data_IF_181969526240
#
_entry.id   IF_181969526240
#
_cell.length_a   1.000
_cell.length_b   1.000
_cell.length_c   1.000
_cell.angle_alpha   90.00
_cell.angle_beta   90.00
_cell.angle_gamma   90.00
#
_symmetry.space_group_name_H-M   'P 1'
#
loop_
_entity.id
_entity.type
_entity.pdbx_description
1 polymer ?
#
# COMPACT_ATOMS: atom_id res chain seq x y z
N UNK A 1 4.05 5.99 28.74
CA UNK A 1 2.86 5.42 29.30
C UNK A 1 1.88 4.65 28.95
N UNK A 2 1.66 3.76 30.37
CA UNK A 2 1.31 1.98 30.16
C UNK A 2 -0.19 1.58 30.08
N UNK A 3 -1.26 1.24 29.27
CA UNK A 3 -2.71 1.65 29.56
C UNK A 3 -2.91 0.49 31.13
N UNK A 4 -3.93 1.96 31.94
CA UNK A 4 -4.09 1.64 33.15
C UNK A 4 -5.30 0.58 33.53
N UNK A 5 -6.31 0.64 32.45
CA UNK A 5 -7.18 -0.03 32.27
C UNK A 5 -7.56 -0.57 30.71
N UNK A 6 -8.82 -1.25 31.01
CA UNK A 6 -9.48 -1.93 29.37
C UNK A 6 -9.27 -1.26 28.37
N UNK A 7 -9.42 -1.31 27.84
CA UNK A 7 -9.32 -0.24 26.42
C UNK A 7 -10.93 -0.62 25.50
N UNK A 8 -11.95 0.42 25.58
CA UNK A 8 -13.55 -0.14 24.69
C UNK A 8 -13.02 0.20 23.51
N UNK A 9 -12.09 -0.59 22.72
CA UNK A 9 -11.87 -0.42 21.18
C UNK A 9 -12.88 -0.56 20.18
N UNK A 10 -13.81 -0.54 19.74
CA UNK A 10 -14.77 -0.86 18.93
C UNK A 10 -14.24 -1.79 18.10
N UNK A 11 -14.72 -3.03 17.15
CA UNK A 11 -14.85 -3.47 16.13
C UNK A 11 -15.24 -3.54 14.92
N UNK A 12 -15.15 -3.21 13.47
CA UNK A 12 -16.06 -3.91 12.57
C UNK A 12 -15.65 -4.20 11.15
N UNK A 13 -16.06 -4.80 10.59
CA UNK A 13 -15.75 -5.53 8.93
C UNK A 13 -14.69 -4.65 8.28
N UNK A 14 -14.91 -3.33 8.00
CA UNK A 14 -14.55 -2.53 7.47
C UNK A 14 -14.75 -2.62 6.02
N UNK A 15 -15.94 -3.01 5.51
CA UNK A 15 -16.66 -3.24 4.29
C UNK A 15 -18.01 -1.98 4.14
N UNK A 16 -18.30 -1.11 5.34
CA UNK A 16 -18.83 -0.16 5.51
C UNK A 16 -18.10 1.13 6.55
N UNK A 17 -18.26 2.44 6.11
CA UNK A 17 -17.99 3.34 6.93
C UNK A 17 -18.98 4.16 6.46
N UNK A 18 -19.53 5.30 7.12
CA UNK A 18 -20.10 6.77 7.10
C UNK A 18 -19.22 7.81 6.73
N UNK A 19 -19.69 8.81 6.25
CA UNK A 19 -18.87 9.90 5.73
C UNK A 19 -19.84 10.78 5.60
N UNK A 20 -19.39 12.24 6.82
CA UNK A 20 -19.91 13.45 6.58
C UNK A 20 -20.33 13.93 4.77
N UNK A 21 -21.05 13.89 5.04
CA UNK A 21 -21.14 14.86 3.16
C UNK A 21 -21.46 16.32 3.25
N UNK A 22 -20.54 16.89 2.27
CA UNK A 22 -20.44 18.22 1.79
C UNK A 22 -21.50 18.99 1.95
N UNK A 23 -21.35 20.10 2.01
CA UNK A 23 -22.65 21.16 1.63
C UNK A 23 -22.91 21.19 0.00
N UNK A 24 -24.11 21.86 -0.13
CA UNK A 24 -24.66 21.48 -1.27
C UNK A 24 -24.34 20.79 -2.51
N UNK A 25 -24.37 19.27 -1.79
CA UNK A 25 -24.09 17.99 -2.41
C UNK A 25 -25.03 16.97 -2.47
N UNK A 26 -25.41 16.07 -3.48
CA UNK A 26 -26.22 15.09 -3.56
C UNK A 26 -25.58 14.01 -3.94
N UNK A 27 -25.77 12.79 -3.36
CA UNK A 27 -24.79 11.33 -3.75
C UNK A 27 -26.30 10.58 -3.97
N UNK A 28 -26.32 10.18 -5.19
CA UNK A 28 -27.20 9.36 -5.35
C UNK A 28 -26.91 7.45 -5.31
N UNK A 29 -27.81 6.57 -4.49
CA UNK A 29 -27.71 5.41 -4.30
C UNK A 29 -26.76 4.43 -5.54
N UNK A 30 -26.12 3.64 -5.08
CA UNK A 30 -25.16 3.15 -5.81
C UNK A 30 -24.00 3.67 -6.92
N UNK A 31 -23.61 4.85 -6.60
CA UNK A 31 -22.80 5.64 -7.07
C UNK A 31 -21.75 5.59 -6.36
N UNK A 32 -20.50 5.90 -7.17
CA UNK A 32 -19.25 5.88 -6.45
C UNK A 32 -18.96 7.26 -5.74
N UNK A 33 -18.15 7.00 -4.55
CA UNK A 33 -18.71 8.13 -3.45
C UNK A 33 -16.75 8.31 -3.31
N UNK A 34 -16.20 9.14 -3.60
CA UNK A 34 -14.94 9.96 -3.14
C UNK A 34 -14.87 11.11 -1.98
N UNK A 35 -13.62 10.98 -1.47
CA UNK A 35 -13.54 12.04 0.04
C UNK A 35 -12.89 13.29 -0.47
N UNK A 36 -13.03 14.46 -0.16
CA UNK A 36 -12.29 15.63 -0.27
C UNK A 36 -10.99 15.26 0.46
N UNK A 37 -10.32 16.02 0.47
CA UNK A 37 -8.45 16.39 1.93
C UNK A 37 -9.73 16.68 3.02
N UNK A 38 -10.55 17.46 2.99
CA UNK A 38 -11.33 17.72 4.63
C UNK A 38 -11.63 16.76 5.17
N UNK A 39 -12.01 15.48 4.59
CA UNK A 39 -12.85 14.32 5.31
C UNK A 39 -14.31 14.32 4.81
N UNK A 40 -14.66 15.13 3.61
CA UNK A 40 -16.59 15.14 3.27
C UNK A 40 -16.37 14.04 2.04
N UNK A 41 -17.20 13.73 1.95
CA UNK A 41 -17.97 13.01 0.86
C UNK A 41 -18.38 13.70 -0.22
N UNK A 42 -18.23 13.39 -1.30
CA UNK A 42 -19.03 13.67 -2.52
C UNK A 42 -19.15 12.51 -3.73
N UNK A 43 -19.79 13.09 -4.52
CA UNK A 43 -19.27 12.16 -5.92
C UNK A 43 -18.22 11.97 -6.71
N UNK A 44 -17.60 10.87 -7.02
CA UNK A 44 -16.57 11.08 -8.00
C UNK A 44 -16.36 12.06 -8.97
N UNK A 45 -15.38 12.42 -9.33
CA UNK A 45 -15.02 12.93 -10.36
C UNK A 45 -15.03 15.10 -9.80
N UNK A 46 -15.78 14.87 -9.03
CA UNK A 46 -15.69 16.21 -8.04
C UNK A 46 -14.10 16.71 -7.89
N UNK A 47 -13.96 18.05 -8.31
CA UNK A 47 -12.55 18.47 -8.38
C UNK A 47 -12.00 18.78 -6.70
N UNK A 48 -10.85 18.29 -6.85
CA UNK A 48 -10.27 18.27 -5.10
C UNK A 48 -10.53 16.98 -4.68
N UNK A 49 -11.24 16.41 -4.71
CA UNK A 49 -11.12 14.61 -4.58
C UNK A 49 -9.59 14.00 -4.42
N UNK A 50 -9.46 13.51 -3.27
CA UNK A 50 -8.43 12.90 -2.97
C UNK A 50 -8.63 11.23 -3.06
N UNK A 51 -9.17 10.49 -2.84
CA UNK A 51 -9.66 9.05 -2.91
C UNK A 51 -11.07 8.63 -3.07
N UNK A 52 -11.77 7.09 -3.68
CA UNK A 52 -12.67 6.49 -3.45
C UNK A 52 -12.73 6.06 -2.16
N UNK A 53 -13.76 6.50 -2.23
CA UNK A 53 -14.06 5.50 -0.78
C UNK A 53 -15.42 4.13 -0.23
N UNK A 54 -15.66 3.96 -1.77
CA UNK A 54 -16.87 2.47 -1.87
C UNK A 54 -17.82 3.23 -2.60
N UNK A 55 -19.29 2.60 -2.90
CA UNK A 55 -20.31 3.07 -3.21
C UNK A 55 -21.64 3.09 -2.20
N UNK A 56 -22.16 4.34 -2.03
CA UNK A 56 -22.81 5.09 -1.53
C UNK A 56 -23.85 3.71 -0.94
N UNK A 57 -24.38 3.11 0.17
CA UNK A 57 -25.46 2.55 0.28
C UNK A 57 -27.33 2.85 -0.19
N UNK A 58 -27.21 4.52 0.31
CA UNK A 58 -28.52 5.37 -0.13
C UNK A 58 -28.09 6.63 -0.54
N UNK A 59 -29.54 7.22 -1.16
CA UNK A 59 -29.25 8.34 -2.03
C UNK A 59 -29.26 9.52 -0.21
N UNK A 60 -28.55 10.16 -0.18
CA UNK A 60 -28.18 11.61 0.27
C UNK A 60 -28.06 12.24 -0.31
N UNK A 61 -28.94 13.69 0.41
CA UNK A 61 -28.85 15.23 -0.68
C UNK A 61 -29.46 15.94 1.01
N UNK A 62 -27.97 16.49 0.71
CA UNK A 62 -26.91 17.62 1.81
C UNK A 62 -27.19 19.21 1.19
N UNK A 63 -28.56 18.93 -0.29
CA UNK A 63 -28.27 20.19 -1.23
C UNK A 63 -28.57 21.45 -0.48
N UNK A 64 -29.36 21.35 0.99
CA UNK A 64 -29.73 22.74 1.89
C UNK A 64 -28.82 22.56 3.18
N UNK A 65 -28.41 21.83 3.00
CA UNK A 65 -27.49 21.65 4.62
C UNK A 65 -25.91 22.25 4.59
N UNK A 66 -25.34 22.38 5.90
CA UNK A 66 -23.81 22.71 5.88
C UNK A 66 -23.46 20.94 6.00
N UNK A 67 -21.80 21.53 5.71
CA UNK A 67 -20.96 20.47 5.47
C UNK A 67 -21.00 19.59 7.02
N UNK A 68 -21.50 18.33 6.91
CA UNK A 68 -21.44 17.34 7.81
C UNK A 68 -23.02 17.24 8.66
N UNK A 69 -24.41 18.04 8.01
CA UNK A 69 -25.18 17.87 8.68
C UNK A 69 -25.89 16.35 8.23
N UNK A 70 -25.42 15.98 6.84
CA UNK A 70 -25.71 14.22 6.44
C UNK A 70 -24.26 13.59 6.43
N UNK A 71 -24.88 12.29 7.24
CA UNK A 71 -24.25 11.21 6.31
C UNK A 71 -24.39 10.37 5.48
N UNK A 72 -23.28 9.64 4.56
CA UNK A 72 -23.68 8.87 3.58
C UNK A 72 -22.65 7.76 4.24
N UNK A 73 -23.58 6.03 3.61
CA UNK A 73 -22.68 5.07 4.14
C UNK A 73 -22.37 4.64 2.79
N UNK A 74 -20.81 4.51 2.83
CA UNK A 74 -19.95 3.78 1.64
C UNK A 74 -19.72 2.35 1.85
N UNK A 75 -19.71 1.98 1.17
CA UNK A 75 -19.56 0.09 0.73
C UNK A 75 -18.45 -0.17 0.23
N UNK A 76 -17.26 -0.76 0.20
CA UNK A 76 -16.29 -1.84 -0.24
C UNK A 76 -16.51 -3.70 -0.16
N UNK A 77 -16.02 -3.66 -1.41
CA UNK A 77 -16.00 -4.93 -2.22
C UNK A 77 -16.09 -5.02 -2.87
N UNK A 78 -16.48 -6.04 -3.61
CA UNK A 78 -16.64 -6.87 -5.21
C UNK A 78 -18.04 -6.08 -5.85
N UNK A 79 -17.99 -5.27 -6.89
CA UNK A 79 -19.42 -4.84 -7.00
C UNK A 79 -19.21 -4.55 -8.94
N UNK A 80 -20.60 -5.39 -9.28
CA UNK A 80 -20.48 -5.29 -10.63
C UNK A 80 -21.15 -3.86 -11.59
N UNK A 81 -20.37 -3.30 -12.70
CA UNK A 81 -20.55 -2.15 -13.65
C UNK A 81 -20.61 -2.21 -14.93
N UNK A 82 -21.45 -1.40 -15.56
CA UNK A 82 -21.32 -1.26 -16.87
C UNK A 82 -20.38 -0.17 -17.41
N UNK A 83 -19.05 -1.85 -17.66
CA UNK A 83 -17.73 -0.90 -17.69
C UNK A 83 -17.34 -2.53 -19.07
N UNK A 84 -17.24 -1.56 -20.04
CA UNK A 84 -16.64 -2.58 -21.28
C UNK A 84 -14.78 -2.91 -20.93
N UNK A 85 -15.03 -4.64 -20.68
CA UNK A 85 -13.17 -5.00 -20.23
C UNK A 85 -13.21 -6.44 -21.00
N UNK A 86 -12.45 -7.28 -21.31
CA UNK A 86 -12.39 -8.31 -21.79
C UNK A 86 -11.86 -8.98 -20.92
N UNK A 87 -11.63 -10.37 -20.87
CA UNK A 87 -11.22 -11.70 -19.90
C UNK A 87 -9.07 -11.13 -19.62
N UNK A 88 -8.71 -10.74 -20.50
CA UNK A 88 -6.91 -10.23 -20.22
C UNK A 88 -7.16 -9.21 -19.26
N UNK A 89 -8.43 -8.37 -19.17
CA UNK A 89 -8.13 -7.24 -18.26
C UNK A 89 -8.36 -7.55 -16.81
N UNK A 90 -8.68 -8.60 -16.22
CA UNK A 90 -8.78 -9.40 -15.04
C UNK A 90 -7.28 -9.01 -14.32
N UNK A 91 -7.21 -8.25 -13.13
CA UNK A 91 -6.18 -7.25 -12.35
C UNK A 91 -6.21 -6.41 -12.35
N UNK A 92 -6.35 -5.55 -13.97
CA UNK A 92 -6.05 -4.18 -14.35
C UNK A 92 -6.68 -3.12 -13.49
N UNK A 93 -5.97 -2.10 -13.11
CA UNK A 93 -6.60 -1.15 -12.08
C UNK A 93 -7.36 -0.37 -13.09
N UNK A 94 -8.82 0.18 -11.98
CA UNK A 94 -9.60 1.03 -12.77
C UNK A 94 -10.21 2.36 -11.89
N UNK A 95 -10.18 3.10 -12.63
CA UNK A 95 -10.31 4.72 -12.33
C UNK A 95 -11.60 5.28 -12.65
N UNK A 96 -12.13 5.60 -11.88
CA UNK A 96 -13.56 6.58 -11.53
C UNK A 96 -12.91 8.38 -12.79
N UNK A 97 -14.31 8.03 -14.07
CA UNK A 97 -14.01 9.56 -14.52
C UNK A 97 -15.03 10.12 -13.89
N UNK A 98 -15.98 10.12 -13.48
CA UNK A 98 -17.22 10.31 -12.60
C UNK A 98 -18.47 9.50 -11.65
N UNK A 99 -19.33 9.51 -10.90
CA UNK A 99 -19.49 8.37 -9.90
C UNK A 99 -20.54 7.66 -10.69
N UNK A 100 -20.23 7.60 -11.96
CA UNK A 100 -21.37 6.48 -12.30
C UNK A 100 -20.30 5.54 -13.80
N UNK A 101 -19.13 6.60 -14.20
CA UNK A 101 -18.55 5.97 -15.33
C UNK A 101 -17.12 5.89 -14.97
N UNK A 102 -16.43 4.42 -15.62
CA UNK A 102 -15.30 3.83 -14.94
C UNK A 102 -14.09 3.99 -16.38
N UNK A 103 -12.57 4.14 -16.18
CA UNK A 103 -12.38 4.29 -17.14
C UNK A 103 -10.57 2.88 -16.79
N UNK A 104 -9.89 2.40 -17.58
CA UNK A 104 -8.61 2.42 -17.36
C UNK A 104 -7.61 2.92 -17.60
N UNK A 105 -7.90 4.01 -18.45
CA UNK A 105 -7.12 5.47 -18.14
C UNK A 105 -6.90 6.19 -16.90
N UNK A 106 -6.43 5.82 -16.22
CA UNK A 106 -5.71 6.80 -14.58
C UNK A 106 -5.41 8.47 -15.10
N UNK A 107 -4.94 9.06 -16.52
CA UNK A 107 -4.67 10.58 -16.89
C UNK A 107 -6.01 11.65 -16.29
N UNK A 108 -5.57 12.44 -16.47
CA UNK A 108 -5.91 13.85 -16.08
C UNK A 108 -6.74 13.57 -14.50
N UNK A 109 -6.15 13.49 -13.35
CA UNK A 109 -5.93 13.46 -11.92
C UNK A 109 -7.73 12.02 -11.18
N UNK A 110 -7.75 11.24 -11.78
CA UNK A 110 -8.60 10.37 -12.37
C UNK A 110 -8.87 9.56 -10.90
N UNK A 111 -9.32 9.38 -9.92
CA UNK A 111 -8.72 8.18 -8.76
C UNK A 111 -8.97 7.06 -9.04
N UNK A 112 -8.50 6.01 -8.58
CA UNK A 112 -8.25 4.58 -8.53
C UNK A 112 -9.65 4.08 -7.79
N UNK A 113 -10.32 3.46 -8.44
CA UNK A 113 -11.42 2.74 -7.71
C UNK A 113 -11.24 1.32 -7.02
N UNK A 114 -10.21 0.85 -8.21
CA UNK A 114 -10.29 -1.17 -7.37
C UNK A 114 -9.47 -1.82 -8.52
N UNK A 115 -9.46 -2.71 -8.91
CA UNK A 115 -9.33 -3.40 -9.88
C UNK A 115 -10.11 -4.56 -10.56
N UNK A 116 -10.19 -5.12 -11.74
CA UNK A 116 -11.46 -5.86 -12.47
C UNK A 116 -10.81 -7.27 -11.65
N UNK A 117 -11.76 -7.49 -11.19
CA UNK A 117 -12.29 -9.23 -10.27
C UNK A 117 -12.73 -10.38 -10.80
N UNK A 118 -13.59 -10.45 -12.16
CA UNK A 118 -14.17 -10.74 -12.96
C UNK A 118 -14.89 -10.10 -14.07
N UNK A 119 -15.47 -11.10 -14.76
CA UNK A 119 -16.60 -10.72 -15.88
C UNK A 119 -17.54 -11.44 -15.87
N UNK A 120 -18.86 -11.16 -15.37
CA UNK A 120 -19.72 -12.30 -15.34
C UNK A 120 -21.25 -11.53 -15.25
N UNK A 121 -22.13 -12.03 -16.08
CA UNK A 121 -23.83 -11.68 -16.01
C UNK A 121 -23.90 -9.87 -16.51
N UNK A 122 -22.77 -10.49 -17.95
CA UNK A 122 -23.13 -8.73 -18.76
C UNK A 122 -22.07 -7.79 -17.97
N UNK A 123 -21.68 -7.96 -16.69
CA UNK A 123 -21.14 -6.96 -15.68
C UNK A 123 -19.56 -7.04 -15.72
N UNK A 124 -18.83 -5.91 -15.53
CA UNK A 124 -17.46 -6.13 -14.92
C UNK A 124 -17.81 -5.85 -13.58
N UNK A 125 -16.54 -6.59 -12.72
CA UNK A 125 -16.93 -7.02 -11.08
C UNK A 125 -15.36 -6.00 -10.88
N UNK A 126 -15.65 -5.10 -10.17
CA UNK A 126 -14.56 -4.15 -9.63
C UNK A 126 -14.42 -4.55 -8.30
N UNK A 127 -13.05 -4.71 -7.68
CA UNK A 127 -12.60 -5.56 -6.25
C UNK A 127 -12.43 -3.75 -6.11
N UNK A 128 -13.38 -2.96 -5.27
CA UNK A 128 -12.99 -1.74 -4.34
C UNK A 128 -12.23 -2.08 -2.89
N UNK A 129 -11.25 -1.84 -2.79
CA UNK A 129 -10.59 -2.66 -1.70
C UNK A 129 -10.92 -2.34 -0.46
N UNK A 130 -11.70 -2.87 0.22
CA UNK A 130 -11.18 -2.83 1.60
C UNK A 130 -9.91 -2.24 1.78
N UNK A 131 -9.59 -1.53 3.09
CA UNK A 131 -8.22 -1.29 3.32
C UNK A 131 -7.17 -2.27 3.62
N UNK A 132 -6.38 -2.89 2.73
CA UNK A 132 -5.31 -3.68 2.53
C UNK A 132 -3.94 -3.44 2.31
N UNK A 133 -2.67 -3.58 2.88
CA UNK A 133 -1.71 -3.10 2.65
C UNK A 133 -0.87 -3.89 2.14
N UNK A 134 -1.41 -4.09 0.56
CA UNK A 134 -0.93 -4.63 -0.50
C UNK A 134 0.92 -4.89 -0.27
N UNK A 135 1.93 -5.27 0.54
CA UNK A 135 3.22 -5.66 0.36
C UNK A 135 3.63 -6.67 -0.83
N UNK A 136 4.40 -5.90 -1.60
CA UNK A 136 4.79 -6.40 -2.73
C UNK A 136 6.40 -6.64 -2.21
N UNK A 137 7.31 -7.55 -2.25
CA UNK A 137 8.58 -7.97 -2.08
C UNK A 137 9.47 -7.63 -3.35
N UNK A 138 10.47 -7.50 -2.67
CA UNK A 138 11.06 -7.27 -3.80
C UNK A 138 12.85 -8.37 -3.12
N UNK A 139 13.21 -8.93 -3.69
CA UNK A 139 14.06 -9.83 -3.21
C UNK A 139 15.28 -9.98 -4.10
N UNK A 140 16.23 -9.85 -3.03
CA UNK A 140 17.80 -9.48 -3.60
C UNK A 140 18.63 -10.70 -3.51
N UNK A 141 19.92 -11.25 -3.87
CA UNK A 141 20.81 -12.25 -3.53
C UNK A 141 22.08 -11.06 -3.04
N UNK A 142 22.71 -10.92 -2.16
CA UNK A 142 23.58 -10.75 -1.47
C UNK A 142 24.46 -11.89 -1.51
N UNK A 143 25.42 -11.73 -2.31
CA UNK A 143 27.11 -13.27 -2.90
C UNK A 143 28.12 -13.64 -1.20
N UNK A 144 27.89 -11.99 -0.52
CA UNK A 144 28.88 -12.67 0.48
C UNK A 144 28.58 -11.39 1.49
N UNK A 145 28.48 -11.87 3.01
CA UNK A 145 27.99 -11.00 4.04
C UNK A 145 29.85 -9.91 4.59
N UNK A 146 30.35 -9.97 4.01
CA UNK A 146 32.13 -9.88 4.19
C UNK A 146 32.19 -8.52 3.27
N UNK A 147 32.78 -6.91 3.83
CA UNK A 147 33.38 -5.98 3.12
C UNK A 147 32.61 -5.52 3.33
N UNK A 148 32.41 -4.39 2.08
CA UNK A 148 31.23 -3.35 1.70
C UNK A 148 31.13 -3.50 0.55
N UNK A 149 30.55 -4.60 0.30
CA UNK A 149 29.60 -4.72 -1.14
C UNK A 149 28.25 -4.43 -1.36
N UNK A 150 27.91 -3.87 -2.56
CA UNK A 150 26.59 -3.29 -2.82
C UNK A 150 25.91 -3.96 -3.71
N UNK A 151 25.00 -4.76 -3.44
CA UNK A 151 23.95 -5.02 -4.44
C UNK A 151 22.86 -4.53 -4.51
N UNK A 152 22.14 -4.21 -5.91
CA UNK A 152 21.24 -3.21 -6.43
C UNK A 152 20.09 -4.02 -6.84
N UNK A 153 19.13 -3.36 -6.57
CA UNK A 153 17.48 -4.18 -7.85
C UNK A 153 16.35 -2.26 -8.20
N UNK A 154 16.02 -2.88 -8.45
CA UNK A 154 14.80 -1.82 -9.21
C UNK A 154 13.65 -1.86 -8.37
N UNK A 155 12.97 -0.90 -7.52
CA UNK A 155 11.44 -0.82 -7.29
C UNK A 155 10.26 -0.48 -8.16
N UNK A 156 9.57 -2.04 -8.41
CA UNK A 156 8.61 -2.35 -9.75
C UNK A 156 7.53 -0.91 -9.01
N UNK A 157 7.52 -0.76 -8.61
CA UNK A 157 6.05 -0.21 -7.73
C UNK A 157 6.27 1.20 -7.02
N UNK A 158 5.21 2.53 -7.00
CA UNK A 158 5.69 3.48 -5.72
C UNK A 158 4.80 2.92 -4.53
N UNK A 159 5.67 3.39 -3.73
CA UNK A 159 5.21 2.31 -2.17
C UNK A 159 6.01 3.24 -1.62
N UNK A 160 5.93 3.02 -0.05
CA UNK A 160 6.96 2.77 1.23
C UNK A 160 7.57 1.75 1.17
N UNK A 161 9.08 1.02 1.71
CA UNK A 161 9.61 0.55 2.15
C UNK A 161 9.21 0.25 3.47
N UNK A 162 8.47 -0.64 3.94
CA UNK A 162 7.96 -0.76 5.24
C UNK A 162 8.86 -1.70 6.11
N UNK A 163 9.45 -3.39 5.72
CA UNK A 163 9.78 -3.63 6.55
C UNK A 163 11.29 -4.55 5.41
N UNK A 164 12.15 -4.58 6.42
CA UNK A 164 13.59 -5.14 5.32
C UNK A 164 13.52 -6.73 5.97
N UNK A 165 13.54 -7.81 5.31
CA UNK A 165 14.29 -8.79 5.71
C UNK A 165 15.48 -9.50 5.21
N UNK A 166 16.27 -10.20 6.32
CA UNK A 166 17.12 -11.21 4.98
C UNK A 166 17.13 -12.37 6.12
N UNK A 167 17.44 -13.23 5.22
CA UNK A 167 18.01 -14.66 5.26
C UNK A 167 19.19 -15.24 5.08
N UNK A 168 20.35 -15.90 6.46
CA UNK A 168 21.18 -16.17 6.02
C UNK A 168 21.64 -17.53 5.34
N UNK A 169 22.40 -17.95 4.78
CA UNK A 169 22.90 -19.17 3.96
C UNK A 169 23.83 -19.88 4.85
N UNK A 170 24.11 -19.18 6.20
CA UNK A 170 25.07 -19.77 7.08
C UNK A 170 25.67 -19.17 8.71
N UNK A 171 26.46 -19.62 8.90
CA UNK A 171 27.26 -18.97 10.35
C UNK A 171 27.76 -17.74 10.03
N UNK A 172 27.92 -16.66 11.18
CA UNK A 172 29.05 -16.08 11.07
C UNK A 172 30.23 -15.87 12.46
N UNK A 173 31.22 -15.96 12.15
CA UNK A 173 32.28 -16.32 13.02
C UNK A 173 33.07 -15.33 13.61
N UNK A 174 33.02 -13.71 13.17
CA UNK A 174 34.32 -13.16 13.69
C UNK A 174 33.29 -11.62 14.33
N UNK A 175 32.33 -11.49 14.00
CA UNK A 175 31.34 -10.66 14.50
C UNK A 175 29.96 -10.41 13.60
N UNK A 176 29.19 -9.09 14.05
CA UNK A 176 27.93 -8.82 13.19
C UNK A 176 28.13 -8.75 11.67
N UNK A 177 27.25 -8.92 11.11
CA UNK A 177 26.93 -8.51 9.30
C UNK A 177 25.97 -7.46 9.69
N UNK A 178 26.08 -6.33 8.46
CA UNK A 178 25.13 -5.38 8.55
C UNK A 178 24.51 -5.28 7.14
N UNK A 179 23.44 -4.82 6.63
CA UNK A 179 22.72 -4.64 5.58
C UNK A 179 22.05 -3.67 5.29
N UNK A 180 22.88 -2.55 4.96
CA UNK A 180 21.99 -0.91 5.18
C UNK A 180 21.70 -1.10 3.20
N UNK A 181 20.22 -0.57 3.84
CA UNK A 181 19.29 -0.20 2.58
C UNK A 181 19.28 1.28 2.15
N UNK A 182 19.42 1.99 0.84
CA UNK A 182 19.37 3.33 0.19
C UNK A 182 18.92 3.04 -1.03
N UNK A 183 17.98 4.06 -1.18
CA UNK A 183 17.14 4.60 -2.46
C UNK A 183 17.61 5.92 -3.36
N UNK A 184 18.05 5.16 -4.35
CA UNK A 184 19.15 6.13 -4.93
C UNK A 184 20.12 7.21 -4.21
N UNK A 185 20.52 6.19 -3.72
CA UNK A 185 22.30 6.76 -3.19
C UNK A 185 21.98 7.02 -1.36
N UNK A 186 20.29 7.42 -1.60
CA UNK A 186 20.25 8.10 0.01
C UNK A 186 19.85 6.73 1.12
N UNK A 187 20.46 6.69 1.93
CA UNK A 187 20.31 5.79 3.00
C UNK A 187 18.68 5.59 3.94
N UNK A 188 18.33 4.38 4.30
CA UNK A 188 16.85 4.61 4.62
C UNK A 188 17.01 4.73 5.84
N UNK A 189 16.03 5.69 6.79
CA UNK A 189 15.99 5.73 8.31
C UNK A 189 15.72 4.48 9.19
N UNK A 190 16.77 3.95 9.42
CA UNK A 190 16.31 2.43 10.42
C UNK A 190 16.72 1.64 9.53
N UNK A 191 16.82 1.78 8.26
CA UNK A 191 16.65 0.68 7.09
C UNK A 191 17.87 -0.19 7.24
N UNK A 192 19.11 -0.47 8.38
CA UNK A 192 19.99 -0.99 8.53
C UNK A 192 19.37 -2.53 9.15
N UNK A 193 19.63 -3.63 8.91
CA UNK A 193 19.46 -5.32 9.14
C UNK A 193 21.23 -4.99 10.20
N UNK A 194 20.72 -6.05 11.14
CA UNK A 194 21.96 -6.30 11.91
C UNK A 194 21.52 -8.13 12.14
N UNK A 195 22.34 -8.63 11.67
CA UNK A 195 22.98 -10.27 11.76
C UNK A 195 23.21 -10.40 12.57
N UNK A 196 23.00 -10.64 13.67
CA UNK A 196 23.96 -10.39 15.00
C UNK A 196 25.15 -12.43 15.12
N UNK A 197 26.35 -11.91 15.30
CA UNK A 197 26.93 -13.23 14.98
C UNK A 197 26.63 -14.14 16.20
N UNK A 198 26.66 -13.95 17.19
CA UNK A 198 26.21 -14.74 18.63
C UNK A 198 24.85 -15.60 18.04
N UNK A 199 25.03 -16.71 18.18
CA UNK A 199 24.03 -17.85 17.75
C UNK A 199 23.54 -17.85 16.35
N UNK A 200 24.30 -17.33 15.22
CA UNK A 200 23.86 -17.35 13.68
C UNK A 200 23.87 -19.16 13.33
N UNK A 201 23.12 -19.03 12.41
CA UNK A 201 22.75 -20.08 12.16
C UNK A 201 22.37 -19.71 10.36
N UNK A 202 22.34 -20.76 9.95
CA UNK A 202 22.01 -20.99 8.11
C UNK A 202 20.45 -20.85 8.09
N UNK A 203 19.47 -20.27 7.56
CA UNK A 203 18.16 -19.61 7.54
C UNK A 203 17.44 -18.94 8.67
N UNK A 204 18.63 -18.51 9.57
CA UNK A 204 18.29 -17.50 10.44
C UNK A 204 17.63 -16.36 10.36
N UNK A 205 16.86 -15.64 10.60
CA UNK A 205 15.53 -14.51 9.69
C UNK A 205 15.79 -13.08 10.63
N UNK A 206 16.97 -12.27 9.91
CA UNK A 206 16.82 -10.60 10.79
C UNK A 206 15.72 -9.89 9.98
N UNK A 207 15.68 -8.27 11.20
CA UNK A 207 14.42 -7.96 10.40
C UNK A 207 14.86 -6.15 10.66
N UNK A 208 14.64 -5.52 9.79
CA UNK A 208 14.50 -4.21 10.01
C UNK A 208 12.95 -3.03 9.72
N UNK A 209 12.82 -2.12 10.31
CA UNK A 209 11.97 -1.89 10.39
C UNK A 209 12.20 0.09 9.74
N UNK A 210 12.30 0.18 8.46
CA UNK A 210 12.32 1.61 8.36
C UNK A 210 11.02 3.22 8.57
N UNK A 211 11.65 3.74 8.48
CA UNK A 211 10.67 5.24 9.88
C UNK A 211 10.83 5.86 9.03
N UNK A 212 11.66 6.55 7.78
CA UNK A 212 11.58 7.65 7.34
C UNK A 212 12.98 7.54 6.29
N UNK A 213 12.82 8.50 5.11
CA UNK A 213 13.49 8.36 3.77
C UNK A 213 13.13 6.87 3.01
N UNK A 214 11.72 6.53 3.28
CA UNK A 214 11.94 4.87 2.98
C UNK A 214 10.92 5.18 1.67
N UNK A 215 10.37 6.46 0.85
CA UNK A 215 9.59 6.52 -0.17
C UNK A 215 10.04 5.90 -1.36
N UNK A 216 9.53 5.25 -2.45
CA UNK A 216 10.06 4.42 -3.82
C UNK A 216 9.12 4.91 -4.85
N UNK A 217 9.72 5.09 -5.94
CA UNK A 217 8.66 5.30 -7.12
C UNK A 217 9.27 4.32 -8.34
N UNK A 218 8.54 3.64 -8.62
CA UNK A 218 8.65 3.04 -10.03
C UNK A 218 10.36 3.64 -10.64
N UNK A 219 11.12 2.60 -10.88
CA UNK A 219 12.26 3.15 -11.35
C UNK A 219 13.38 3.36 -10.62
N UNK A 220 13.21 3.45 -9.02
CA UNK A 220 13.89 4.00 -7.99
C UNK A 220 14.95 3.06 -7.94
N UNK A 221 16.65 2.89 -7.80
CA UNK A 221 17.64 2.29 -7.61
C UNK A 221 17.38 1.94 -6.07
N UNK A 222 17.06 0.76 -5.81
CA UNK A 222 17.06 -0.28 -4.45
C UNK A 222 18.98 -0.92 -4.16
N UNK A 223 19.47 -0.01 -3.22
CA UNK A 223 20.90 -0.78 -2.87
C UNK A 223 20.87 -1.26 -1.64
N UNK A 224 21.68 -2.27 -1.25
CA UNK A 224 22.28 -3.37 0.00
C UNK A 224 23.32 -3.37 -0.18
N UNK A 225 23.99 -2.45 1.17
CA UNK A 225 25.40 -2.33 1.14
C UNK A 225 25.82 -2.99 2.38
N UNK A 226 26.52 -4.08 2.48
CA UNK A 226 26.72 -5.14 3.31
C UNK A 226 27.94 -4.03 4.28
N UNK A 227 28.29 -4.20 5.47
CA UNK A 227 28.81 -3.98 6.65
C UNK A 227 29.30 -4.65 7.38
N UNK A 228 29.95 -4.23 8.54
CA UNK A 228 29.76 -4.75 10.27
C UNK A 228 31.48 -5.86 10.36
N UNK A 229 31.67 -6.44 10.96
CA UNK A 229 33.20 -7.51 11.27
C UNK A 229 33.08 -8.79 11.13
N UNK A 230 31.79 -8.95 10.17
CA UNK A 230 32.02 -10.79 9.73
C UNK A 230 33.09 -10.73 8.60
N UNK A 231 33.82 -11.81 8.49
CA UNK A 231 35.03 -12.11 7.74
C UNK A 231 34.65 -13.71 7.39
N UNK A 232 33.75 -14.14 6.99
CA UNK A 232 33.04 -15.76 6.93
C UNK A 232 32.48 -15.01 5.73
N UNK A 233 32.68 -15.77 4.14
CA UNK A 233 31.80 -15.37 3.28
C UNK A 233 31.16 -16.43 3.34
N UNK A 234 29.47 -15.76 4.01
CA UNK A 234 28.46 -16.12 3.95
C UNK A 234 27.38 -15.42 3.28
N UNK A 235 27.05 -16.46 2.15
CA UNK A 235 25.70 -15.97 1.37
C UNK A 235 24.62 -15.19 2.27
N UNK A 236 23.41 -14.09 1.82
CA UNK A 236 21.87 -13.93 2.10
C UNK A 236 21.41 -13.52 1.27
N UNK A 237 20.11 -13.72 1.45
CA UNK A 237 18.75 -13.25 0.90
C UNK A 237 17.99 -11.54 1.31
N UNK A 238 18.14 -11.03 1.11
CA UNK A 238 16.98 -9.42 1.15
C UNK A 238 16.47 -9.67 0.79
N UNK A 239 15.03 -8.79 0.96
CA UNK A 239 13.94 -8.70 0.44
C UNK A 239 13.33 -7.34 1.25
N UNK A 240 12.72 -6.33 0.17
CA UNK A 240 12.21 -4.93 0.81
C UNK A 240 10.96 -5.43 0.56
N UNK A 241 9.75 -5.09 1.41
CA UNK A 241 8.55 -5.09 1.81
C UNK A 241 8.40 -3.88 1.19
N UNK A 242 7.52 -3.73 0.13
CA UNK A 242 7.09 -2.52 -0.56
C UNK A 242 5.61 -2.09 -0.24
N UNK A 243 4.97 -1.51 0.55
CA UNK A 243 3.27 -0.65 0.80
C UNK A 243 2.93 -0.29 -0.55
N UNK A 244 1.77 -0.76 -1.44
CA UNK A 244 1.32 0.41 -2.00
C UNK A 244 0.15 1.17 -1.05
#
# INVERSE_FOLDING_TARGET
MVASKDLAIPARSGDRFGYPVNADTRIFRKTLVALLATGMAVPAGTAGAVSIVGLAEGNVDNRDGADGDLNVEALRGCFGFIFAADEVDIGRPVYAVDDETLSFDGSGGRLLVGTVAGISDGRTWIDVPVAEKVLIPLATRIATLVGAGVTRTIASVKGRITRLRSVTDGVLTTGDATITCAINGVPVTTGVITITQAGSAAGDVDTAVPTALNSVNPGDVISFTVGGTNATATPATVVAEIAQ
#
